data_IF_769340635134
#
_entry.id   IF_769340635134
#
_cell.length_a   1.000
_cell.length_b   1.000
_cell.length_c   1.000
_cell.angle_alpha   90.00
_cell.angle_beta   90.00
_cell.angle_gamma   90.00
#
_symmetry.space_group_name_H-M   'P 1'
#
loop_
_entity.id
_entity.type
_entity.pdbx_description
1 polymer ?
#
# COMPACT_ATOMS: atom_id res chain seq x y z
N UNK A 1 5.34 2.52 -25.21
CA UNK A 1 4.64 1.57 -24.45
C UNK A 1 3.77 2.14 -23.82
N UNK A 2 2.80 1.14 -23.30
CA UNK A 2 1.90 1.41 -22.73
C UNK A 2 1.56 1.84 -21.30
N UNK A 3 1.41 3.13 -20.81
CA UNK A 3 1.31 4.04 -19.22
C UNK A 3 0.07 2.99 -18.74
N UNK A 4 0.86 2.64 -17.11
CA UNK A 4 -0.38 1.56 -16.38
C UNK A 4 -0.54 2.65 -15.55
N UNK A 5 -1.54 2.40 -14.87
CA UNK A 5 -2.07 2.83 -12.90
C UNK A 5 -2.62 1.70 -12.46
N UNK A 6 -1.96 1.28 -11.65
CA UNK A 6 -2.52 0.41 -10.80
C UNK A 6 -2.79 0.55 -9.44
N UNK A 7 -3.00 -0.42 -8.51
CA UNK A 7 -3.54 -0.20 -7.47
C UNK A 7 -3.63 -1.53 -6.74
N UNK A 8 -2.47 -1.45 -5.61
CA UNK A 8 -2.64 -3.06 -4.75
C UNK A 8 -2.99 -2.62 -3.51
N UNK A 9 -3.84 -3.07 -2.84
CA UNK A 9 -4.20 -2.57 -1.33
C UNK A 9 -4.34 -3.98 -0.79
N UNK A 10 -3.25 -3.90 0.18
CA UNK A 10 -3.07 -5.46 0.87
C UNK A 10 -3.00 -4.65 2.46
N UNK A 11 -4.12 -5.71 2.91
CA UNK A 11 -4.08 -5.35 4.48
C UNK A 11 -2.88 -5.62 5.04
N UNK A 12 -1.90 -4.93 5.42
CA UNK A 12 -0.89 -5.67 6.16
C UNK A 12 -1.18 -5.67 7.86
N UNK A 13 -2.35 -4.80 8.21
CA UNK A 13 -2.96 -5.38 9.61
C UNK A 13 -3.83 -5.94 9.03
N UNK A 14 -3.53 -7.43 9.73
CA UNK A 14 -4.44 -8.35 10.09
C UNK A 14 -5.47 -8.35 10.96
N UNK A 15 -6.84 -7.76 10.27
CA UNK A 15 -7.68 -7.80 10.75
C UNK A 15 -8.39 -8.98 11.27
N UNK A 16 -8.27 -9.15 12.56
CA UNK A 16 -9.60 -10.17 12.87
C UNK A 16 -10.74 -9.87 13.68
N UNK A 17 -12.18 -10.88 12.86
CA UNK A 17 -13.09 -10.49 13.56
C UNK A 17 -13.47 -12.50 13.62
N UNK A 18 -13.49 -12.12 15.19
CA UNK A 18 -13.90 -13.79 15.78
C UNK A 18 -15.62 -13.66 15.89
N UNK A 19 -16.09 -14.26 15.20
CA UNK A 19 -17.52 -14.82 15.34
C UNK A 19 -17.82 -16.03 16.30
N UNK A 20 -18.86 -15.88 17.18
CA UNK A 20 -19.10 -17.24 18.09
C UNK A 20 -20.62 -17.59 17.86
N UNK A 21 -20.81 -18.97 17.29
CA UNK A 21 -22.08 -19.70 17.57
C UNK A 21 -22.49 -19.58 18.98
N UNK A 22 -23.54 -18.90 19.88
CA UNK A 22 -23.70 -18.84 20.94
C UNK A 22 -25.49 -19.43 20.59
N UNK A 23 -26.13 -20.00 19.61
CA UNK A 23 -27.31 -20.32 19.34
C UNK A 23 -27.51 -21.84 20.16
N UNK A 24 -28.95 -21.65 20.26
CA UNK A 24 -29.22 -23.16 21.42
C UNK A 24 -28.91 -24.72 20.37
N UNK A 25 -28.33 -24.71 18.94
CA UNK A 25 -27.87 -25.27 18.56
C UNK A 25 -26.37 -25.55 19.07
N UNK A 26 -25.75 -24.84 19.03
CA UNK A 26 -24.47 -24.53 20.06
C UNK A 26 -24.43 -25.24 21.25
N UNK A 27 -25.28 -25.33 21.98
CA UNK A 27 -25.80 -25.31 23.44
C UNK A 27 -24.66 -26.64 24.11
N UNK A 28 -24.60 -27.94 23.72
CA UNK A 28 -23.13 -29.16 23.85
C UNK A 28 -22.02 -28.82 23.23
N UNK A 29 -21.76 -27.82 22.47
CA UNK A 29 -20.18 -27.45 22.34
C UNK A 29 -19.96 -25.88 22.82
N UNK A 30 -20.41 -25.33 23.62
CA UNK A 30 -20.20 -24.08 24.03
C UNK A 30 -18.81 -23.59 24.74
N UNK A 31 -18.73 -24.57 25.34
CA UNK A 31 -17.47 -24.67 26.36
C UNK A 31 -16.48 -24.66 25.19
N UNK A 32 -16.13 -25.76 24.22
CA UNK A 32 -15.15 -25.77 23.17
C UNK A 32 -15.38 -24.64 22.24
N UNK A 33 -16.20 -24.07 21.73
CA UNK A 33 -16.50 -22.65 21.18
C UNK A 33 -15.79 -21.58 21.84
N UNK A 34 -16.50 -21.83 22.82
CA UNK A 34 -15.57 -20.77 24.10
C UNK A 34 -14.12 -20.65 24.47
N UNK A 35 -13.55 -21.88 24.56
CA UNK A 35 -12.64 -22.07 24.63
C UNK A 35 -11.38 -22.41 23.89
N UNK A 36 -11.94 -22.36 22.20
CA UNK A 36 -10.73 -22.25 21.39
C UNK A 36 -10.76 -20.47 20.79
N UNK A 37 -12.15 -19.55 21.43
CA UNK A 37 -12.12 -18.40 20.81
C UNK A 37 -11.20 -18.11 21.62
N UNK A 38 -10.94 -17.74 23.05
CA UNK A 38 -10.09 -17.21 24.44
C UNK A 38 -8.84 -17.87 23.65
N UNK A 39 -8.15 -19.20 23.56
CA UNK A 39 -7.11 -19.69 23.29
C UNK A 39 -6.81 -19.10 21.97
N UNK A 40 -7.62 -18.34 20.98
CA UNK A 40 -7.06 -17.87 19.72
C UNK A 40 -6.99 -16.29 19.97
N UNK A 41 -7.82 -15.93 21.23
CA UNK A 41 -7.42 -14.17 20.96
C UNK A 41 -6.12 -14.03 21.97
N UNK A 42 -5.74 -14.90 22.40
CA UNK A 42 -4.87 -14.71 23.36
C UNK A 42 -3.29 -14.62 23.09
N UNK A 43 -3.79 -15.72 21.86
CA UNK A 43 -2.48 -15.85 20.62
C UNK A 43 -2.02 -15.31 19.59
N UNK A 44 -3.09 -14.08 19.59
CA UNK A 44 -2.98 -13.55 18.53
C UNK A 44 -1.58 -12.49 18.85
N UNK A 45 -0.66 -11.69 17.93
CA UNK A 45 -0.10 -10.39 18.48
C UNK A 45 -1.05 -9.26 18.95
N UNK A 46 -0.67 -8.04 20.10
CA UNK A 46 -1.65 -7.33 20.84
C UNK A 46 -1.51 -6.52 19.41
N UNK A 47 -0.65 -6.34 18.00
CA UNK A 47 -0.86 -4.94 17.60
C UNK A 47 -2.03 -5.59 16.33
N UNK A 48 -2.24 -6.87 16.24
CA UNK A 48 -3.85 -7.38 15.56
C UNK A 48 -5.10 -6.41 15.89
N UNK A 49 -5.80 -5.75 15.12
CA UNK A 49 -7.04 -5.26 15.61
C UNK A 49 -8.21 -6.41 15.49
N UNK A 50 -8.47 -7.07 16.85
CA UNK A 50 -9.20 -7.76 16.78
C UNK A 50 -10.85 -7.35 17.09
N UNK A 51 -11.89 -8.34 16.80
CA UNK A 51 -13.38 -7.52 17.03
C UNK A 51 -13.85 -8.87 17.40
N UNK A 52 -14.52 -8.93 18.49
CA UNK A 52 -15.76 -10.11 18.72
C UNK A 52 -17.41 -9.84 18.43
N UNK A 53 -17.67 -10.71 18.05
CA UNK A 53 -19.34 -10.50 17.87
C UNK A 53 -19.86 -12.18 18.04
N UNK A 54 -21.16 -12.11 18.39
CA UNK A 54 -22.39 -13.25 17.96
C UNK A 54 -22.54 -13.22 16.52
N UNK A 55 -22.92 -14.49 16.04
CA UNK A 55 -24.16 -15.03 14.60
C UNK A 55 -25.42 -14.20 15.52
N UNK A 56 -26.19 -13.58 14.42
CA UNK A 56 -27.51 -13.04 14.56
C UNK A 56 -27.24 -11.81 15.53
N UNK A 57 -25.84 -11.06 15.83
CA UNK A 57 -25.96 -9.65 16.80
C UNK A 57 -24.62 -8.52 15.97
N UNK A 58 -25.06 -7.44 15.85
CA UNK A 58 -24.44 -6.50 15.21
C UNK A 58 -23.77 -5.58 16.26
N UNK A 59 -23.84 -5.80 17.39
CA UNK A 59 -23.01 -5.43 18.48
C UNK A 59 -21.54 -5.93 18.61
N UNK A 60 -20.70 -5.08 18.47
CA UNK A 60 -19.41 -5.52 19.16
C UNK A 60 -19.20 -5.54 20.55
N UNK A 61 -18.70 -7.12 21.12
CA UNK A 61 -18.17 -7.61 22.33
C UNK A 61 -16.77 -6.82 22.69
N UNK A 62 -16.05 -6.53 24.05
CA UNK A 62 -14.85 -6.41 24.49
C UNK A 62 -14.22 -7.92 24.67
N UNK A 63 -13.56 -8.18 23.77
CA UNK A 63 -12.74 -9.35 23.89
C UNK A 63 -12.17 -9.78 25.21
N UNK A 64 -11.12 -8.43 26.14
CA UNK A 64 -10.65 -8.73 27.43
C UNK A 64 -11.94 -9.54 28.74
N UNK A 65 -13.10 -9.04 28.10
CA UNK A 65 -14.05 -9.41 29.41
C UNK A 65 -14.87 -10.83 28.61
N UNK A 66 -14.19 -11.92 27.87
CA UNK A 66 -15.03 -12.42 27.20
C UNK A 66 -14.81 -13.91 28.41
N UNK A 67 -13.58 -14.20 28.86
CA UNK A 67 -13.73 -15.13 30.04
C UNK A 67 -14.68 -14.59 31.27
N UNK A 68 -15.11 -13.49 30.99
CA UNK A 68 -15.91 -13.42 32.61
C UNK A 68 -17.41 -13.19 32.37
N UNK A 69 -17.84 -12.45 30.64
CA UNK A 69 -19.10 -12.47 30.59
C UNK A 69 -19.50 -12.63 29.99
N UNK A 70 -18.95 -14.26 29.11
CA UNK A 70 -19.22 -14.87 27.98
C UNK A 70 -20.39 -16.00 28.54
N UNK A 71 -20.69 -16.42 29.67
CA UNK A 71 -22.14 -16.34 30.10
C UNK A 71 -23.15 -16.22 30.00
N UNK A 72 -22.94 -14.62 30.21
CA UNK A 72 -24.41 -13.59 29.75
C UNK A 72 -24.42 -13.31 28.60
N UNK A 73 -23.29 -12.93 27.35
CA UNK A 73 -23.45 -13.12 26.44
C UNK A 73 -23.87 -13.99 26.00
N UNK A 74 -24.17 -15.06 26.19
CA UNK A 74 -24.72 -16.71 25.54
C UNK A 74 -25.96 -16.14 25.53
N UNK A 75 -26.43 -16.27 27.39
CA UNK A 75 -27.93 -15.92 27.29
C UNK A 75 -28.99 -14.77 26.10
N UNK A 76 -27.91 -14.02 26.20
CA UNK A 76 -28.82 -12.51 25.14
C UNK A 76 -28.57 -12.83 23.68
N UNK A 77 -27.72 -13.94 23.19
CA UNK A 77 -27.82 -14.62 22.00
C UNK A 77 -28.20 -16.29 21.85
N UNK A 78 -29.10 -16.47 23.07
CA UNK A 78 -29.06 -18.00 22.76
C UNK A 78 -30.39 -18.08 21.94
N UNK A 79 -31.63 -17.38 21.97
CA UNK A 79 -32.24 -17.80 21.02
C UNK A 79 -32.58 -16.93 20.00
N UNK A 80 -31.25 -16.41 19.35
CA UNK A 80 -30.88 -15.98 18.12
C UNK A 80 -30.51 -17.13 16.76
N UNK A 81 -31.32 -16.93 16.21
CA UNK A 81 -30.71 -18.24 14.94
C UNK A 81 -29.19 -17.91 14.61
N UNK A 82 -28.69 -18.84 13.64
CA UNK A 82 -27.21 -18.65 13.41
C UNK A 82 -26.95 -17.65 12.05
N UNK A 83 -27.29 -16.29 12.28
CA UNK A 83 -26.97 -15.48 10.70
C UNK A 83 -25.88 -14.63 10.57
N UNK A 84 -25.50 -14.71 9.60
CA UNK A 84 -23.97 -13.69 9.58
C UNK A 84 -24.68 -11.88 9.24
N UNK A 85 -25.83 -12.22 8.55
CA UNK A 85 -25.62 -11.25 8.12
C UNK A 85 -25.65 -9.67 9.13
N UNK A 86 -26.04 -9.86 10.42
CA UNK A 86 -26.10 -8.45 10.98
C UNK A 86 -24.68 -8.17 11.69
N UNK A 87 -23.63 -9.06 11.40
CA UNK A 87 -22.06 -8.47 11.64
C UNK A 87 -21.88 -8.04 10.53
N UNK A 88 -22.01 -8.61 9.33
CA UNK A 88 -21.52 -7.97 7.88
C UNK A 88 -22.25 -6.47 7.71
N UNK A 89 -23.21 -6.33 8.10
CA UNK A 89 -23.55 -5.35 8.11
C UNK A 89 -23.06 -4.43 8.78
N UNK A 90 -22.45 -4.44 9.94
CA UNK A 90 -22.02 -3.66 11.15
C UNK A 90 -20.22 -3.63 10.45
N UNK A 91 -19.85 -4.43 10.70
CA UNK A 91 -18.80 -4.48 9.52
C UNK A 91 -18.38 -3.44 8.58
N UNK A 92 -19.71 -3.13 7.45
CA UNK A 92 -19.31 -1.84 6.59
C UNK A 92 -18.67 -3.22 5.47
N UNK A 93 -17.34 -1.93 4.92
CA UNK A 93 -16.15 -2.40 4.36
C UNK A 93 -15.38 -3.38 5.40
N UNK A 94 -15.32 -5.04 5.77
CA UNK A 94 -14.63 -5.37 6.31
C UNK A 94 -13.33 -6.11 5.40
N UNK A 95 -11.80 -5.26 5.62
CA UNK A 95 -10.74 -5.74 5.19
C UNK A 95 -10.21 -6.96 5.90
N UNK A 96 -10.50 -7.90 7.07
CA UNK A 96 -9.82 -8.47 7.40
C UNK A 96 -10.23 -9.96 7.31
N UNK A 97 -9.91 -11.07 7.99
CA UNK A 97 -10.32 -12.32 7.87
C UNK A 97 -11.56 -12.48 8.92
N UNK A 98 -12.46 -12.98 8.67
CA UNK A 98 -13.34 -13.28 9.63
C UNK A 98 -13.70 -14.63 10.13
N UNK A 99 -13.52 -15.03 11.11
CA UNK A 99 -13.47 -16.74 11.93
C UNK A 99 -14.86 -16.63 12.04
N UNK A 100 -15.43 -17.79 12.05
CA UNK A 100 -16.64 -18.22 12.51
C UNK A 100 -16.72 -19.57 13.00
N UNK A 101 -16.78 -19.28 14.56
CA UNK A 101 -16.08 -20.15 15.70
C UNK A 101 -17.95 -21.26 16.08
N UNK A 102 -18.13 -22.24 15.63
CA UNK A 102 -19.49 -22.47 15.66
C UNK A 102 -19.43 -24.53 15.53
N UNK A 103 -21.10 -24.72 16.04
CA UNK A 103 -21.37 -26.60 15.85
C UNK A 103 -22.49 -26.59 15.15
N UNK A 104 -23.01 -25.62 14.43
CA UNK A 104 -24.29 -25.98 13.05
C UNK A 104 -24.30 -25.15 11.87
N UNK A 105 -25.36 -25.02 11.34
CA UNK A 105 -25.07 -24.06 9.79
C UNK A 105 -25.59 -23.17 10.05
N UNK A 106 -24.60 -21.59 9.56
CA UNK A 106 -25.13 -20.69 9.32
C UNK A 106 -25.90 -20.48 8.15
N UNK A 107 -27.13 -19.31 8.24
CA UNK A 107 -28.41 -20.19 7.13
C UNK A 107 -28.38 -19.17 6.35
N UNK A 108 -28.12 -17.90 6.34
CA UNK A 108 -27.60 -16.94 5.18
C UNK A 108 -26.52 -16.45 4.68
N UNK A 109 -25.68 -18.05 4.54
CA UNK A 109 -24.16 -17.76 3.62
C UNK A 109 -24.75 -17.61 2.09
N UNK A 110 -25.64 -17.68 1.86
CA UNK A 110 -25.65 -17.79 0.44
C UNK A 110 -25.92 -16.43 -0.23
N UNK A 111 -26.69 -15.90 0.82
CA UNK A 111 -26.72 -14.16 0.52
C UNK A 111 -25.24 -13.15 0.10
N UNK A 112 -24.10 -14.15 0.19
CA UNK A 112 -22.66 -13.26 0.10
C UNK A 112 -21.85 -14.04 -0.26
N UNK A 113 -22.40 -15.11 -1.49
CA UNK A 113 -21.18 -16.11 -2.51
C UNK A 113 -20.59 -15.23 -3.48
N UNK A 114 -21.48 -13.92 -3.99
CA UNK A 114 -20.66 -12.95 -5.26
C UNK A 114 -20.67 -11.22 -4.35
N UNK A 115 -19.97 -11.29 -2.93
CA UNK A 115 -19.34 -10.41 -2.38
C UNK A 115 -17.99 -10.47 -2.35
N UNK A 116 -17.55 -9.25 -1.61
CA UNK A 116 -15.88 -9.29 -1.66
C UNK A 116 -15.80 -10.03 0.40
N UNK A 117 -16.93 -10.71 0.23
CA UNK A 117 -16.57 -11.30 1.74
C UNK A 117 -16.35 -12.83 1.60
N UNK A 118 -16.64 -13.44 -0.03
CA UNK A 118 -16.48 -15.03 -0.23
C UNK A 118 -15.50 -15.07 0.12
N UNK A 119 -14.25 -14.78 -0.42
CA UNK A 119 -12.88 -15.40 0.00
C UNK A 119 -12.44 -14.58 1.39
N UNK A 120 -13.34 -14.27 2.80
CA UNK A 120 -12.70 -14.06 3.99
C UNK A 120 -13.21 -14.55 4.82
N UNK A 121 -14.41 -15.61 4.49
CA UNK A 121 -14.70 -16.61 5.68
C UNK A 121 -13.74 -17.58 6.29
N UNK A 122 -13.38 -18.03 7.44
CA UNK A 122 -13.00 -19.27 8.06
C UNK A 122 -14.00 -19.73 8.77
N UNK A 123 -14.54 -20.87 8.57
CA UNK A 123 -15.72 -21.26 9.43
C UNK A 123 -14.50 -22.47 9.99
N UNK A 124 -14.69 -22.21 11.66
CA UNK A 124 -13.68 -23.42 12.37
C UNK A 124 -14.95 -24.27 13.21
N UNK A 125 -14.75 -25.38 12.60
CA UNK A 125 -16.01 -26.58 12.83
C UNK A 125 -15.90 -27.32 13.89
N UNK A 126 -17.09 -27.13 15.30
CA UNK A 126 -16.79 -27.48 16.13
C UNK A 126 -18.02 -28.97 16.38
N UNK A 127 -18.53 -28.79 15.84
CA UNK A 127 -19.45 -30.03 15.39
C UNK A 127 -20.20 -30.39 14.03
N UNK A 128 -21.38 -29.97 13.45
CA UNK A 128 -21.77 -30.23 12.43
C UNK A 128 -21.20 -28.93 11.47
N UNK A 129 -20.80 -29.14 10.44
CA UNK A 129 -20.98 -27.88 9.10
C UNK A 129 -21.30 -26.92 9.43
N UNK A 130 -20.65 -25.87 9.55
CA UNK A 130 -21.58 -23.98 9.34
C UNK A 130 -21.74 -24.26 8.02
N UNK A 131 -20.90 -24.31 7.02
CA UNK A 131 -20.96 -23.75 5.73
C UNK A 131 -21.97 -25.03 4.83
N UNK A 132 -22.18 -26.02 5.27
CA UNK A 132 -22.88 -27.21 4.60
C UNK A 132 -21.74 -27.01 3.49
N UNK A 133 -22.41 -27.11 1.97
CA UNK A 133 -22.00 -27.39 0.71
C UNK A 133 -21.89 -26.22 -0.45
N UNK A 134 -21.56 -25.28 0.69
CA UNK A 134 -21.90 -24.00 -0.53
C UNK A 134 -20.23 -24.04 -0.53
N UNK A 135 -20.11 -23.48 -1.86
CA UNK A 135 -18.64 -22.44 -2.05
C UNK A 135 -18.29 -21.60 -1.48
N UNK A 136 -18.25 -20.68 -0.04
CA UNK A 136 -17.38 -20.09 0.61
C UNK A 136 -16.82 -19.78 2.00
N UNK A 137 -15.57 -19.20 1.64
CA UNK A 137 -14.97 -19.13 2.29
C UNK A 137 -13.81 -20.74 2.51
N UNK A 138 -13.48 -20.75 3.80
CA UNK A 138 -13.07 -22.07 3.74
C UNK A 138 -13.33 -22.78 5.28
N UNK A 139 -13.57 -23.83 5.34
CA UNK A 139 -14.27 -25.30 6.37
C UNK A 139 -13.02 -25.82 6.99
N UNK A 140 -12.39 -25.64 8.45
CA UNK A 140 -11.18 -26.47 8.92
C UNK A 140 -11.79 -26.65 10.28
N UNK A 141 -10.76 -27.38 10.72
CA UNK A 141 -10.97 -28.07 11.65
C UNK A 141 -10.10 -27.24 13.06
N UNK A 142 -10.42 -27.50 14.41
CA UNK A 142 -9.65 -26.48 15.57
C UNK A 142 -8.44 -26.96 15.38
N UNK A 143 -7.53 -27.76 15.00
CA UNK A 143 -6.79 -27.71 15.41
C UNK A 143 -5.61 -27.25 14.16
N UNK A 144 -6.32 -27.29 12.91
CA UNK A 144 -5.76 -26.01 11.72
C UNK A 144 -6.08 -24.64 11.64
N UNK A 145 -6.93 -24.00 13.17
CA UNK A 145 -6.55 -22.44 13.14
C UNK A 145 -5.62 -22.14 13.39
N UNK A 146 -4.66 -22.15 14.23
CA UNK A 146 -3.42 -21.59 14.25
C UNK A 146 -2.46 -21.62 13.29
N UNK A 147 -2.73 -22.51 12.19
CA UNK A 147 -2.16 -21.99 10.92
C UNK A 147 -2.27 -20.81 10.18
N UNK A 148 -4.13 -20.26 9.85
CA UNK A 148 -4.07 -19.22 9.36
C UNK A 148 -4.60 -18.16 10.58
N UNK A 149 -4.38 -17.80 11.60
CA UNK A 149 -4.57 -16.65 12.65
C UNK A 149 -3.34 -16.01 12.40
N UNK A 150 -2.22 -16.42 11.89
CA UNK A 150 -1.43 -15.17 11.68
C UNK A 150 -0.12 -15.75 10.26
N UNK A 151 -0.87 -15.19 9.44
CA UNK A 151 0.74 -14.98 8.10
C UNK A 151 1.05 -13.49 7.70
N UNK A 152 1.05 -13.08 8.40
CA UNK A 152 1.83 -11.52 8.01
C UNK A 152 2.69 -11.33 6.74
N UNK A 153 2.44 -10.46 5.95
CA UNK A 153 3.23 -10.03 4.75
C UNK A 153 4.77 -10.01 5.11
N UNK A 154 5.40 -10.49 5.13
CA UNK A 154 6.96 -10.25 4.94
C UNK A 154 7.71 -9.22 4.18
N UNK A 155 6.97 -9.15 2.66
CA UNK A 155 7.52 -8.63 1.72
C UNK A 155 6.24 -8.53 0.34
N UNK A 156 6.64 -7.41 -0.60
CA UNK A 156 5.57 -7.18 -1.71
C UNK A 156 6.71 -7.23 -2.98
N UNK A 157 6.75 -8.05 -4.35
CA UNK A 157 7.65 -7.25 -4.75
C UNK A 157 6.66 -7.35 -6.36
N UNK A 158 6.67 -6.25 -7.04
CA UNK A 158 5.74 -5.54 -8.24
C UNK A 158 6.82 -5.91 -9.30
N UNK A 159 6.18 -6.69 -10.12
CA UNK A 159 6.93 -6.79 -11.86
C UNK A 159 6.43 -6.74 -12.93
N UNK A 160 7.14 -7.20 -14.06
CA UNK A 160 6.16 -7.56 -15.20
C UNK A 160 7.18 -7.28 -16.42
N UNK A 161 6.66 -7.65 -17.72
CA UNK A 161 7.22 -7.73 -18.78
C UNK A 161 7.84 -6.01 -19.11
N UNK A 162 9.00 -5.54 -19.07
CA UNK A 162 9.00 -4.40 -19.63
C UNK A 162 8.85 -3.32 -18.48
N UNK A 163 8.98 -4.11 -17.12
CA UNK A 163 7.96 -3.30 -16.19
C UNK A 163 8.91 -2.11 -15.94
N UNK A 164 9.01 -0.75 -15.88
CA UNK A 164 9.65 0.35 -15.20
C UNK A 164 8.44 1.59 -14.11
N UNK A 165 9.09 1.05 -12.88
CA UNK A 165 7.99 2.05 -12.01
C UNK A 165 8.05 3.82 -12.06
N UNK A 166 7.72 4.13 -12.31
CA UNK A 166 8.22 5.77 -12.52
C UNK A 166 7.62 6.77 -11.63
N UNK A 167 6.42 6.49 -10.68
CA UNK A 167 5.84 7.05 -9.92
C UNK A 167 5.13 5.78 -8.75
N UNK A 168 5.01 6.19 -7.30
CA UNK A 168 4.16 5.57 -6.22
C UNK A 168 4.23 6.17 -4.84
N UNK A 169 3.12 6.51 -4.39
CA UNK A 169 2.65 6.88 -3.20
C UNK A 169 3.21 6.07 -1.47
N UNK A 170 3.28 5.08 -1.77
CA UNK A 170 4.11 4.58 -0.53
C UNK A 170 5.39 4.40 -0.55
N UNK A 171 6.57 5.04 0.00
CA UNK A 171 7.66 5.45 -0.04
C UNK A 171 8.83 4.62 0.58
N UNK A 172 7.61 3.39 1.40
CA UNK A 172 8.25 2.65 1.59
C UNK A 172 9.12 1.28 0.80
N UNK A 173 8.33 1.58 -0.53
CA UNK A 173 8.82 0.64 -1.63
C UNK A 173 9.98 1.47 -2.19
N UNK A 174 10.97 0.07 -2.47
CA UNK A 174 12.26 0.71 -3.38
C UNK A 174 12.17 -0.13 -4.81
N UNK A 175 12.75 0.51 -5.83
CA UNK A 175 13.16 0.15 -7.11
C UNK A 175 14.25 -0.80 -6.73
N UNK A 176 14.20 -1.89 -7.26
CA UNK A 176 15.83 -2.52 -7.53
C UNK A 176 15.74 -2.84 -8.90
N UNK A 177 17.31 -2.53 -9.39
CA UNK A 177 17.90 -2.43 -10.90
C UNK A 177 18.28 -3.73 -11.14
N UNK A 178 17.96 -5.06 -11.49
CA UNK A 178 18.78 -5.98 -11.65
C UNK A 178 18.33 -6.41 -13.12
N UNK A 179 18.79 -7.62 -13.68
CA UNK A 179 18.15 -8.18 -14.98
C UNK A 179 16.46 -7.94 -14.89
N UNK A 180 15.76 -7.62 -13.96
CA UNK A 180 14.60 -7.52 -13.75
C UNK A 180 14.36 -6.34 -12.73
N UNK A 181 13.63 -5.08 -13.43
CA UNK A 181 13.37 -4.06 -12.74
C UNK A 181 12.36 -4.20 -11.76
N UNK A 182 12.33 -4.47 -10.37
CA UNK A 182 11.09 -4.62 -9.28
C UNK A 182 10.79 -3.45 -8.45
N UNK A 183 9.66 -3.42 -7.91
CA UNK A 183 9.27 -2.47 -6.60
C UNK A 183 9.11 -3.16 -5.61
N UNK A 184 9.79 -3.31 -4.63
CA UNK A 184 10.06 -3.74 -3.59
C UNK A 184 9.63 -3.01 -2.25
N UNK A 185 9.04 -3.86 -1.75
CA UNK A 185 8.45 -3.22 -0.38
C UNK A 185 8.76 -4.57 0.90
N UNK A 186 9.52 -4.22 1.99
CA UNK A 186 9.66 -5.55 2.67
C UNK A 186 9.33 -5.07 4.69
N UNK A 187 8.63 -5.72 5.01
CA UNK A 187 8.59 -5.16 6.40
C UNK A 187 7.71 -3.59 6.60
N UNK A 188 7.06 -3.90 5.71
CA UNK A 188 6.44 -2.51 5.85
C UNK A 188 5.14 -2.70 6.61
N UNK A 189 4.73 -1.45 7.54
CA UNK A 189 3.45 -1.72 8.45
C UNK A 189 2.45 -1.32 7.49
N UNK A 190 2.63 -0.78 6.26
CA UNK A 190 1.28 -1.06 5.35
C UNK A 190 1.71 -1.00 3.79
N UNK A 191 1.10 -2.53 3.22
CA UNK A 191 1.48 -2.97 1.80
C UNK A 191 0.75 -2.51 0.87
N UNK A 192 -0.10 -1.92 1.48
CA UNK A 192 -0.97 -0.81 0.28
C UNK A 192 0.21 -0.10 -0.81
N UNK A 193 -0.49 0.35 -2.00
CA UNK A 193 0.23 1.69 -2.89
C UNK A 193 -0.54 1.19 -4.30
N UNK A 194 -0.49 2.89 -4.33
CA UNK A 194 -0.54 3.25 -6.08
C UNK A 194 0.60 3.69 -6.54
N UNK A 195 0.77 3.25 -8.04
CA UNK A 195 2.11 3.45 -8.81
C UNK A 195 1.63 3.45 -10.06
N UNK A 196 2.41 4.29 -11.18
CA UNK A 196 2.20 4.04 -12.24
C UNK A 196 3.60 3.58 -12.63
N UNK A 197 3.53 2.71 -13.97
CA UNK A 197 4.30 1.93 -14.35
C UNK A 197 4.39 1.54 -16.22
N UNK A 198 5.50 2.07 -16.72
CA UNK A 198 5.27 0.90 -18.13
C UNK A 198 5.40 -0.40 -17.77
N UNK A 199 4.78 -1.20 -18.59
CA UNK A 199 5.36 -2.42 -18.76
C UNK A 199 3.80 -3.45 -19.09
N UNK A 200 4.24 -4.75 -19.30
CA UNK A 200 2.58 -5.77 -19.74
C UNK A 200 3.11 -6.84 -18.54
N UNK A 201 1.61 -7.30 -18.49
CA UNK A 201 1.35 -8.52 -17.50
C UNK A 201 1.90 -8.29 -16.18
N UNK A 202 1.80 -7.21 -15.77
CA UNK A 202 2.14 -6.41 -14.05
C UNK A 202 1.75 -7.30 -13.03
N UNK A 203 2.49 -7.74 -12.21
CA UNK A 203 2.28 -8.98 -11.12
C UNK A 203 2.47 -8.17 -9.62
N UNK A 204 1.68 -8.94 -8.58
CA UNK A 204 2.55 -8.77 -7.48
C UNK A 204 2.85 -10.37 -6.82
N UNK A 205 4.43 -10.65 -6.32
CA UNK A 205 4.25 -11.76 -5.54
C UNK A 205 4.39 -10.87 -3.84
N UNK A 206 3.99 -11.84 -3.10
CA UNK A 206 3.86 -11.50 -1.68
C UNK A 206 4.11 -12.72 -0.93
N UNK A 207 5.33 -12.51 -0.16
CA UNK A 207 5.40 -13.64 0.47
C UNK A 207 4.79 -13.04 2.28
N UNK A 208 4.50 -14.39 2.56
CA UNK A 208 3.79 -14.23 3.76
C UNK A 208 5.29 -14.99 4.65
N UNK A 209 4.85 -15.28 5.80
CA UNK A 209 5.50 -15.85 7.04
C UNK A 209 5.35 -17.85 6.88
N UNK A 210 4.04 -18.03 5.98
CA UNK A 210 3.24 -19.35 5.58
C UNK A 210 3.76 -19.11 4.17
N UNK A 211 4.17 -19.37 3.11
CA UNK A 211 4.44 -19.45 1.67
C UNK A 211 4.09 -18.18 0.70
N UNK A 212 3.53 -18.29 -0.63
CA UNK A 212 3.62 -17.30 -0.97
C UNK A 212 2.54 -17.48 -1.68
N UNK A 213 2.37 -15.73 -2.40
CA UNK A 213 0.89 -15.93 -3.74
C UNK A 213 1.59 -14.77 -4.14
N UNK A 214 0.99 -15.18 -5.74
CA UNK A 214 1.05 -14.30 -6.95
C UNK A 214 -0.59 -13.79 -7.33
N UNK A 215 -0.24 -12.28 -7.72
CA UNK A 215 -1.42 -11.55 -7.97
C UNK A 215 -1.30 -11.02 -9.21
N UNK A 216 -2.21 -11.10 -10.08
CA UNK A 216 -2.27 -10.71 -11.63
C UNK A 216 -2.72 -9.50 -11.34
N UNK A 217 -1.94 -7.84 -11.47
CA UNK A 217 -2.81 -6.74 -11.30
C UNK A 217 -3.61 -6.22 -12.26
N UNK A 218 -4.95 -5.63 -12.09
CA UNK A 218 -5.45 -5.26 -13.05
C UNK A 218 -5.30 -3.56 -12.96
N UNK A 219 -5.17 -3.05 -14.52
CA UNK A 219 -4.88 -1.45 -14.10
C UNK A 219 -6.37 -0.37 -13.52
N UNK A 220 -5.82 0.31 -12.86
CA UNK A 220 -7.34 1.05 -12.14
C UNK A 220 -7.23 2.31 -13.47
N UNK A 221 -8.18 2.81 -13.26
CA UNK A 221 -8.51 4.57 -14.51
C UNK A 221 -7.83 5.51 -13.81
N UNK A 222 -8.05 6.11 -12.66
CA UNK A 222 -7.43 7.11 -11.86
C UNK A 222 -6.45 7.62 -11.80
N UNK A 223 -5.71 8.35 -12.54
CA UNK A 223 -4.02 9.27 -12.42
C UNK A 223 -4.19 10.22 -10.84
N UNK A 224 -2.91 9.94 -10.36
CA UNK A 224 -3.09 10.87 -9.25
C UNK A 224 -2.84 12.09 -9.74
N UNK A 225 -3.77 13.05 -8.82
CA UNK A 225 -3.73 15.07 -9.20
C UNK A 225 -2.25 15.03 -8.75
N UNK A 226 -2.05 16.14 -9.65
CA UNK A 226 -0.58 16.49 -9.75
C UNK A 226 -0.90 18.08 -9.02
N UNK A 227 -0.14 18.29 -7.97
CA UNK A 227 -0.30 19.65 -7.19
C UNK A 227 0.86 20.76 -8.03
N UNK A 228 0.52 21.51 -8.22
CA UNK A 228 1.86 22.83 -8.48
C UNK A 228 1.79 23.61 -7.58
N UNK A 229 2.85 24.08 -7.33
CA UNK A 229 3.39 25.15 -6.32
C UNK A 229 4.21 26.43 -7.43
N UNK A 230 4.22 27.59 -6.95
CA UNK A 230 4.67 28.92 -7.46
C UNK A 230 5.85 29.06 -6.98
N UNK A 231 7.18 29.18 -7.84
CA UNK A 231 8.28 30.04 -7.07
C UNK A 231 8.02 31.14 -6.71
N UNK A 232 8.85 31.63 -5.29
CA UNK A 232 9.31 33.06 -5.82
C UNK A 232 9.86 34.02 -6.42
N UNK A 233 9.49 35.34 -6.71
CA UNK A 233 10.27 36.21 -7.54
C UNK A 233 11.75 35.89 -7.64
N UNK A 234 12.57 35.67 -6.55
CA UNK A 234 13.59 35.11 -6.41
C UNK A 234 13.90 34.14 -6.71
N UNK A 235 13.40 33.03 -6.49
CA UNK A 235 13.36 31.73 -7.15
C UNK A 235 13.48 31.39 -8.52
N UNK A 236 12.27 32.57 -9.07
CA UNK A 236 11.97 32.60 -10.68
C UNK A 236 13.60 33.19 -11.06
N UNK A 237 14.40 34.05 -10.68
CA UNK A 237 15.36 34.68 -10.81
C UNK A 237 16.57 33.87 -11.05
N UNK A 238 16.48 32.65 -9.75
CA UNK A 238 17.62 32.01 -9.95
C UNK A 238 17.25 30.39 -11.08
N UNK A 239 16.20 30.31 -11.38
CA UNK A 239 15.72 29.31 -13.06
C UNK A 239 16.14 29.99 -14.07
N UNK A 240 15.47 31.35 -14.37
CA UNK A 240 15.45 32.14 -15.46
C UNK A 240 17.86 32.09 -16.14
N UNK A 241 18.07 32.55 -15.12
CA UNK A 241 19.78 33.17 -15.06
C UNK A 241 20.23 31.23 -15.15
N UNK A 242 19.70 30.24 -14.50
CA UNK A 242 20.57 29.06 -14.66
C UNK A 242 19.94 27.81 -16.42
N UNK A 243 19.27 28.39 -16.59
CA UNK A 243 18.80 28.03 -18.02
C UNK A 243 19.11 28.97 -18.78
N UNK A 244 19.62 29.99 -18.90
CA UNK A 244 20.77 30.93 -19.63
C UNK A 244 21.82 30.62 -19.94
N UNK A 245 22.56 29.78 -18.50
CA UNK A 245 24.06 29.69 -18.26
C UNK A 245 24.32 30.93 -18.02
N UNK A 246 23.71 32.02 -16.72
CA UNK A 246 24.08 32.92 -15.94
C UNK A 246 24.27 32.65 -15.02
N UNK A 247 25.43 33.32 -13.73
CA UNK A 247 25.82 33.15 -12.53
C UNK A 247 24.41 34.16 -12.07
N UNK A 248 23.94 33.58 -10.62
CA UNK A 248 23.17 33.94 -9.62
C UNK A 248 23.44 34.19 -8.40
N UNK A 249 22.73 34.90 -7.33
CA UNK A 249 23.38 35.42 -6.24
C UNK A 249 22.26 34.70 -5.19
N UNK A 250 22.92 33.24 -4.87
CA UNK A 250 21.97 32.52 -3.75
C UNK A 250 21.53 32.81 -2.76
N UNK A 251 20.38 32.51 -2.42
CA UNK A 251 19.51 33.08 -1.48
C UNK A 251 19.56 32.88 -0.20
N UNK A 252 20.45 31.56 0.48
CA UNK A 252 21.09 31.41 1.28
C UNK A 252 22.16 31.87 1.67
N UNK A 253 23.39 32.12 1.14
CA UNK A 253 24.90 32.75 1.27
C UNK A 253 25.17 33.83 1.13
N UNK A 254 24.54 33.96 -0.24
CA UNK A 254 24.28 35.79 -0.77
C UNK A 254 25.55 36.00 -1.89
N UNK A 255 26.20 34.91 -1.83
CA UNK A 255 27.26 34.69 -2.93
C UNK A 255 26.72 34.44 -3.91
N UNK A 256 27.59 34.45 -5.49
CA UNK A 256 27.77 34.40 -6.54
C UNK A 256 27.75 32.99 -6.46
N UNK A 257 26.89 31.90 -7.19
CA UNK A 257 26.72 30.54 -7.71
C UNK A 257 27.25 30.40 -9.11
N UNK A 258 27.62 29.62 -9.70
CA UNK A 258 27.85 29.30 -10.85
C UNK A 258 26.70 28.68 -12.05
N UNK A 259 25.89 29.04 -12.61
CA UNK A 259 24.96 28.45 -13.65
C UNK A 259 24.94 26.81 -13.29
N UNK A 260 23.36 26.23 -13.10
CA UNK A 260 23.16 24.87 -12.80
C UNK A 260 23.44 24.17 -11.48
N UNK A 261 23.33 25.29 -10.82
CA UNK A 261 24.14 25.22 -9.35
C UNK A 261 22.73 24.21 -8.86
N UNK A 262 22.36 23.74 -8.08
CA UNK A 262 21.24 23.17 -7.74
C UNK A 262 21.41 22.84 -5.98
N UNK A 263 22.90 23.40 -5.05
CA UNK A 263 23.14 22.81 -3.98
C UNK A 263 23.86 24.22 -3.58
N UNK A 264 23.47 24.43 -2.18
CA UNK A 264 24.44 25.65 -1.56
C UNK A 264 25.20 24.23 -0.44
N UNK A 265 26.42 24.41 -0.37
CA UNK A 265 27.10 24.21 0.71
C UNK A 265 27.59 24.93 1.51
N UNK A 266 27.92 26.46 1.78
CA UNK A 266 28.42 27.40 2.72
C UNK A 266 27.98 27.35 3.92
N UNK A 267 26.25 27.30 4.11
CA UNK A 267 26.47 27.24 5.09
C UNK A 267 25.82 25.71 6.00
N UNK A 268 25.87 25.04 5.09
CA UNK A 268 25.78 23.11 5.64
C UNK A 268 26.55 22.68 4.74
N UNK A 269 28.17 22.75 5.02
CA UNK A 269 29.01 21.60 4.14
C UNK A 269 29.01 20.41 4.05
N UNK A 270 27.97 19.54 4.37
CA UNK A 270 28.15 18.01 4.65
C UNK A 270 26.99 17.72 3.61
N UNK A 271 25.91 18.58 3.94
CA UNK A 271 24.28 18.16 3.55
C UNK A 271 24.22 18.71 2.37
N UNK A 272 24.73 20.15 1.71
CA UNK A 272 23.73 21.36 1.46
C UNK A 272 22.57 21.37 1.34
N UNK A 273 22.32 22.77 1.26
CA UNK A 273 20.84 23.26 1.37
C UNK A 273 20.42 23.37 -0.21
N UNK A 274 19.32 23.03 -1.16
CA UNK A 274 18.46 23.71 -2.21
C UNK A 274 18.58 24.41 -2.47
N UNK A 275 19.09 25.47 -3.68
CA UNK A 275 19.00 26.82 -4.12
C UNK A 275 17.74 27.36 -4.22
N UNK A 276 16.68 26.73 -3.98
CA UNK A 276 15.45 26.89 -4.02
C UNK A 276 14.72 26.72 -2.98
N UNK A 277 14.44 27.56 -1.95
CA UNK A 277 14.23 27.39 -0.73
C UNK A 277 12.87 26.71 -0.19
N UNK A 278 11.78 26.96 -1.40
CA UNK A 278 10.66 26.28 -1.41
C UNK A 278 10.57 24.97 -1.36
N UNK A 279 11.73 24.33 -1.85
CA UNK A 279 11.79 22.43 -1.63
C UNK A 279 11.94 21.90 0.01
N UNK A 280 12.50 23.22 0.80
CA UNK A 280 12.83 22.58 1.86
C UNK A 280 13.55 21.13 1.68
N UNK A 281 13.12 20.27 2.71
CA UNK A 281 14.25 18.89 2.79
C UNK A 281 14.03 17.57 2.11
N UNK A 282 13.26 18.69 0.63
CA UNK A 282 12.04 17.53 -0.05
C UNK A 282 13.03 17.14 -1.19
N UNK A 283 13.39 15.49 -1.58
CA UNK A 283 14.11 14.80 -2.63
C UNK A 283 13.74 14.34 -3.09
N UNK A 284 14.47 13.75 -5.05
CA UNK A 284 14.00 13.18 -5.57
C UNK A 284 13.67 14.43 -6.52
N UNK A 285 12.60 14.01 -8.03
CA UNK A 285 12.97 14.56 -8.76
C UNK A 285 11.95 16.13 -8.62
N UNK A 286 12.19 17.55 -9.19
CA UNK A 286 10.92 18.83 -9.23
C UNK A 286 10.68 18.39 -10.97
N UNK A 287 9.84 19.00 -10.95
CA UNK A 287 9.62 19.07 -12.50
C UNK A 287 8.86 20.77 -12.84
N UNK A 288 9.77 21.81 -12.99
CA UNK A 288 9.17 23.21 -13.48
C UNK A 288 8.38 23.33 -14.69
N UNK A 289 7.47 24.19 -14.69
CA UNK A 289 6.68 24.24 -15.74
C UNK A 289 7.04 26.14 -16.02
N UNK A 290 7.62 26.61 -16.92
CA UNK A 290 7.79 27.89 -17.20
C UNK A 290 6.38 28.50 -18.00
N UNK A 291 5.35 29.76 -17.41
CA UNK A 291 4.45 30.12 -18.29
C UNK A 291 4.88 31.80 -19.03
N UNK A 292 4.13 32.48 -18.97
CA UNK A 292 4.50 34.08 -19.57
C UNK A 292 4.63 35.08 -18.06
N UNK A 293 3.54 34.33 -17.33
CA UNK A 293 3.37 35.28 -15.96
C UNK A 293 4.47 34.09 -14.82
N UNK A 294 4.31 33.34 -14.76
CA UNK A 294 4.75 32.55 -13.74
C UNK A 294 5.86 31.53 -13.59
N UNK A 295 6.78 31.31 -12.46
CA UNK A 295 7.34 29.65 -13.21
C UNK A 295 6.87 29.03 -11.67
N UNK A 296 6.26 27.93 -12.09
CA UNK A 296 5.54 26.76 -10.95
C UNK A 296 6.71 25.42 -11.27
N UNK A 297 6.62 24.68 -10.36
CA UNK A 297 6.86 23.62 -9.99
C UNK A 297 6.55 22.61 -9.03
N UNK A 298 6.60 21.20 -9.35
CA UNK A 298 6.04 20.19 -8.63
C UNK A 298 6.97 19.21 -8.24
N UNK A 299 6.53 18.63 -7.44
CA UNK A 299 7.64 17.76 -6.36
C UNK A 299 7.16 16.64 -7.46
N UNK A 300 8.35 15.27 -7.18
CA UNK A 300 8.45 14.21 -7.92
C UNK A 300 8.90 13.21 -6.56
N UNK A 301 8.11 12.53 -5.28
CA UNK A 301 8.95 12.59 -4.55
C UNK A 301 9.76 11.04 -4.40
N UNK A 302 10.06 10.25 -5.27
CA UNK A 302 10.46 8.94 -6.00
C UNK A 302 11.74 9.18 -6.67
N UNK A 303 12.33 8.49 -6.79
CA UNK A 303 14.04 8.34 -7.27
C UNK A 303 13.61 8.15 -8.98
N UNK A 304 12.61 8.21 -9.27
CA UNK A 304 12.78 7.47 -11.05
C UNK A 304 11.12 9.26 -11.34
N UNK A 305 11.39 9.24 -12.58
CA UNK A 305 10.33 9.86 -13.30
C UNK A 305 10.63 9.65 -14.82
N UNK A 306 9.04 9.45 -15.46
CA UNK A 306 9.17 9.47 -16.86
C UNK A 306 9.35 11.03 -17.42
N UNK A 307 10.24 11.09 -18.33
CA UNK A 307 10.95 11.98 -19.34
C UNK A 307 10.52 12.05 -20.49
N UNK A 308 9.78 11.09 -21.58
CA UNK A 308 9.42 10.70 -22.58
C UNK A 308 8.38 8.94 -22.55
N UNK A 309 7.60 9.26 -23.64
CA UNK A 309 7.65 7.76 -23.85
C UNK A 309 8.00 6.33 -23.78
N UNK A 310 9.70 6.04 -23.85
CA UNK A 310 10.14 5.16 -23.93
C UNK A 310 11.56 5.18 -22.68
N UNK A 311 11.22 6.68 -22.29
CA UNK A 311 12.20 7.53 -21.14
C UNK A 311 12.11 7.15 -20.16
N UNK A 312 12.94 6.91 -18.69
CA UNK A 312 12.54 7.69 -17.61
C UNK A 312 14.60 7.62 -16.95
N UNK A 313 13.95 9.18 -16.09
CA UNK A 313 15.54 9.64 -15.43
C UNK A 313 15.42 9.17 -13.95
N UNK A 314 16.07 8.55 -13.53
CA UNK A 314 16.29 7.54 -12.28
C UNK A 314 17.92 8.60 -11.46
N UNK A 315 17.25 8.96 -10.20
CA UNK A 315 18.79 9.51 -9.16
C UNK A 315 19.04 8.35 -8.66
N UNK A 316 20.22 8.00 -8.55
CA UNK A 316 21.19 6.52 -8.31
C UNK A 316 22.44 7.20 -7.42
N UNK A 317 22.79 7.13 -6.40
CA UNK A 317 23.75 8.07 -5.55
C UNK A 317 23.40 9.52 -6.25
N UNK A 318 24.73 9.93 -6.35
CA UNK A 318 25.29 11.56 -6.02
C UNK A 318 25.12 11.97 -7.63
N UNK A 319 23.98 11.26 -8.62
CA UNK A 319 23.62 11.34 -9.80
C UNK A 319 22.64 11.58 -10.48
N UNK A 320 22.25 11.66 -11.16
CA UNK A 320 20.60 11.33 -11.96
C UNK A 320 21.31 11.20 -13.46
N UNK A 321 20.29 10.18 -14.24
CA UNK A 321 21.06 9.13 -15.26
C UNK A 321 19.67 8.90 -15.87
N UNK A 322 19.84 9.14 -17.14
CA UNK A 322 18.43 8.61 -18.68
C UNK A 322 18.86 7.46 -18.46
N UNK A 323 17.49 6.57 -18.61
CA UNK A 323 17.35 5.44 -19.14
C UNK A 323 16.68 5.12 -20.21
N UNK A 324 16.49 4.19 -21.40
CA UNK A 324 15.77 4.03 -22.38
C UNK A 324 15.45 2.55 -22.72
N UNK A 325 13.77 2.35 -22.89
CA UNK A 325 13.55 1.16 -23.28
C UNK A 325 13.91 0.81 -24.55
N UNK A 326 14.73 0.04 -24.77
CA UNK A 326 15.49 -0.77 -25.93
C UNK A 326 15.79 -1.83 -26.46
N UNK A 327 15.07 -2.81 -26.93
CA UNK A 327 15.59 -4.57 -27.52
C UNK A 327 14.50 -4.69 -26.12
N UNK A 328 13.80 -4.34 -25.52
CA UNK A 328 13.17 -5.69 -24.04
C UNK A 328 13.70 -5.24 -22.93
N UNK A 329 14.33 -4.18 -22.88
CA UNK A 329 15.51 -4.29 -21.70
C UNK A 329 15.43 -2.17 -21.58
N UNK A 330 15.32 -1.85 -20.46
CA UNK A 330 15.84 -0.76 -19.82
C UNK A 330 17.44 -0.21 -19.92
N UNK A 331 17.81 0.32 -20.76
CA UNK A 331 19.50 0.60 -20.73
C UNK A 331 19.75 1.48 -20.59
N UNK A 332 20.89 2.14 -19.49
CA UNK A 332 21.29 3.34 -19.26
C UNK A 332 21.91 4.02 -20.68
N UNK A 333 21.33 5.41 -20.69
CA UNK A 333 22.28 6.02 -21.81
C UNK A 333 23.04 6.83 -21.26
N UNK A 334 23.05 8.14 -20.55
CA UNK A 334 23.79 9.43 -20.13
C UNK A 334 23.20 9.56 -18.96
N UNK A 335 24.16 10.32 -17.93
CA UNK A 335 23.78 11.38 -17.25
C UNK A 335 23.50 12.46 -17.44
N UNK A 336 21.83 12.94 -16.65
CA UNK A 336 20.99 13.91 -16.99
C UNK A 336 21.84 15.26 -16.29
N UNK A 337 21.79 16.08 -17.45
CA UNK A 337 22.89 17.67 -16.87
C UNK A 337 21.07 18.54 -15.91
N UNK A 338 21.27 19.17 -15.05
CA UNK A 338 20.43 19.78 -14.48
C UNK A 338 19.63 20.50 -15.51
N UNK A 339 18.33 20.87 -15.18
CA UNK A 339 17.77 22.06 -15.89
C UNK A 339 17.07 20.76 -16.57
N UNK A 340 17.09 19.47 -17.65
CA UNK A 340 16.99 18.84 -18.44
C UNK A 340 15.57 19.08 -18.93
N UNK A 341 15.33 19.77 -20.27
CA UNK A 341 13.98 20.30 -20.99
C UNK A 341 13.42 18.81 -21.50
N UNK A 342 12.26 18.75 -20.90
CA UNK A 342 11.51 17.78 -20.95
C UNK A 342 10.06 17.89 -22.44
N UNK A 343 9.95 19.69 -22.08
CA UNK A 343 8.96 19.94 -23.28
C UNK A 343 9.50 21.42 -23.72
N UNK A 344 8.74 21.79 -24.50
CA UNK A 344 8.35 23.32 -24.74
C UNK A 344 7.97 24.09 -23.54
N UNK A 345 8.89 24.74 -22.54
CA UNK A 345 8.97 25.07 -21.25
C UNK A 345 8.80 24.21 -19.44
N UNK A 346 9.19 23.09 -19.80
CA UNK A 346 9.29 22.06 -19.41
C UNK A 346 10.44 21.77 -18.84
N UNK A 347 11.06 21.70 -17.69
CA UNK A 347 12.21 21.24 -17.12
C UNK A 347 12.79 20.52 -15.88
N UNK A 348 13.21 19.61 -15.84
CA UNK A 348 13.43 18.34 -14.84
C UNK A 348 15.04 18.90 -13.92
N UNK A 349 14.40 18.76 -12.58
CA UNK A 349 15.77 18.92 -11.53
C UNK A 349 15.94 17.60 -10.94
N UNK A 350 16.69 17.08 -10.11
CA UNK A 350 16.79 15.87 -9.33
C UNK A 350 17.69 16.68 -8.19
N UNK A 351 17.25 16.88 -7.16
CA UNK A 351 17.67 16.78 -5.61
C UNK A 351 17.89 15.90 -4.74
N UNK A 352 18.81 15.20 -4.56
CA UNK A 352 19.68 14.14 -3.93
C UNK A 352 19.47 13.82 -1.98
#
# INVERSE_FOLDING_TARGET
MNERFFRLSLDAHNRLVIVLDASESAHEQWEEILSLASNTINKLPTHIDKRLFFLSNSQEYNFNNLNHEAKNWREENLSRGSFITPVIKSLGQCTGKIIIIGSGPVYDLEDWLETDFTGKFIFVKVGKSLKKDLNIGIEIEPSELPGYLHNPIQSVEISGKGFMPFYWNNTGYKVILRDEILLCGQQLKEFSISFECYGEETKARIKKSKGEEQIKLKPSGKKLEEKWEILSNHEADVFKRSLVGKEFICPHCSEKHAPKTLMCFKKAPITGEPVYSSFGTRKGFFVFRETKEKISFRHHPVNIIKVGDTQVAIISGNKSKLYQFEQGKWMEKKELKPYYCLSENQYLVGII
#
